data_IF_533492927513
#
_entry.id   IF_533492927513
#
_cell.length_a   1.000
_cell.length_b   1.000
_cell.length_c   1.000
_cell.angle_alpha   90.00
_cell.angle_beta   90.00
_cell.angle_gamma   90.00
#
_symmetry.space_group_name_H-M   'P 1'
#
loop_
_entity.id
_entity.type
_entity.pdbx_description
1 polymer ?
#
# COMPACT_ATOMS: atom_id res chain seq x y z
N UNK A 1 7.67 -22.00 5.12
CA UNK A 1 7.83 -22.31 3.50
C UNK A 1 7.63 -20.91 3.12
N UNK A 2 8.66 -20.01 3.03
CA UNK A 2 8.60 -18.46 1.80
C UNK A 2 8.70 -19.06 0.31
N UNK A 3 8.10 -18.58 -0.20
CA UNK A 3 7.42 -18.43 -1.38
C UNK A 3 8.44 -17.21 -2.17
N UNK A 4 9.56 -17.94 -2.66
CA UNK A 4 10.71 -16.88 -3.00
C UNK A 4 9.98 -16.30 -4.70
N UNK A 5 9.52 -15.50 -4.50
CA UNK A 5 8.65 -14.87 -5.91
C UNK A 5 10.43 -14.34 -6.48
N UNK A 6 10.53 -14.82 -7.72
CA UNK A 6 11.72 -15.15 -8.74
C UNK A 6 11.61 -13.67 -9.27
N UNK A 7 12.03 -12.49 -9.20
CA UNK A 7 12.02 -11.12 -9.95
C UNK A 7 12.19 -11.63 -11.18
N UNK A 8 11.36 -10.74 -12.71
CA UNK A 8 11.70 -11.04 -13.71
C UNK A 8 12.91 -9.78 -13.93
N UNK A 9 14.21 -10.44 -14.41
CA UNK A 9 15.07 -9.40 -15.06
C UNK A 9 14.84 -8.64 -15.42
N UNK A 10 13.74 -8.38 -16.82
CA UNK A 10 13.51 -6.80 -17.41
C UNK A 10 12.97 -6.15 -16.74
N UNK A 11 11.75 -6.48 -15.62
CA UNK A 11 10.71 -5.35 -15.73
C UNK A 11 11.22 -4.43 -14.81
N UNK A 12 10.84 -3.57 -14.19
CA UNK A 12 11.33 -2.48 -13.08
C UNK A 12 10.03 -3.38 -11.83
N UNK A 13 10.45 -3.90 -10.94
CA UNK A 13 9.66 -4.16 -10.01
C UNK A 13 9.33 -3.22 -8.44
N UNK A 14 8.70 -3.46 -7.83
CA UNK A 14 8.36 -2.33 -6.87
C UNK A 14 7.67 -3.17 -5.82
N UNK A 15 8.13 -3.25 -4.97
CA UNK A 15 7.49 -3.92 -3.80
C UNK A 15 6.71 -3.34 -2.44
N UNK A 16 5.31 -3.30 -2.15
CA UNK A 16 4.65 -2.33 -1.08
C UNK A 16 4.51 -3.12 0.27
N UNK A 17 5.47 -2.63 0.84
CA UNK A 17 5.60 -3.23 2.29
C UNK A 17 4.55 -2.72 3.70
N UNK A 18 4.06 -3.33 3.84
CA UNK A 18 3.01 -3.05 5.24
C UNK A 18 3.12 -3.33 6.20
N UNK A 19 3.77 -2.36 7.63
CA UNK A 19 4.42 -3.08 8.73
C UNK A 19 3.56 -1.73 9.65
N UNK A 20 2.98 -3.07 11.14
CA UNK A 20 2.29 -2.09 11.62
C UNK A 20 2.62 -2.51 13.46
N UNK A 21 2.31 -1.29 14.09
CA UNK A 21 2.97 -2.02 15.18
C UNK A 21 1.95 -2.12 16.12
N UNK A 22 1.84 -3.16 17.25
CA UNK A 22 0.73 -3.98 17.78
C UNK A 22 1.00 -3.14 19.05
N UNK A 23 -0.31 -3.28 19.89
CA UNK A 23 0.03 -2.83 21.87
C UNK A 23 0.00 -4.27 22.35
N UNK A 24 -0.77 -5.08 21.76
CA UNK A 24 -0.75 -6.63 22.14
C UNK A 24 -1.66 -7.53 21.05
N UNK A 25 -1.36 -8.56 20.60
CA UNK A 25 -2.01 -9.67 20.05
C UNK A 25 -2.75 -10.45 20.66
N UNK A 26 -3.87 -10.93 21.03
CA UNK A 26 -4.64 -11.67 21.28
C UNK A 26 -3.73 -13.02 21.39
N UNK A 27 -3.24 -13.78 22.66
CA UNK A 27 -2.98 -15.13 22.79
C UNK A 27 -3.23 -15.93 21.90
N UNK A 28 -4.98 -16.43 21.62
CA UNK A 28 -5.66 -17.30 21.01
C UNK A 28 -6.44 -16.37 20.23
N UNK A 29 -6.66 -16.89 18.44
CA UNK A 29 -7.17 -15.95 17.88
C UNK A 29 -8.68 -16.28 18.16
N UNK A 30 -9.43 -15.53 17.97
CA UNK A 30 -10.72 -15.07 18.53
C UNK A 30 -11.10 -14.67 19.60
N UNK A 31 -10.18 -14.80 20.43
CA UNK A 31 -10.74 -14.71 21.92
C UNK A 31 -10.63 -12.84 22.21
N UNK A 32 -10.42 -11.88 21.40
CA UNK A 32 -10.68 -10.55 21.37
C UNK A 32 -12.14 -9.73 21.16
N UNK A 33 -13.10 -9.94 22.38
CA UNK A 33 -14.39 -8.80 22.03
C UNK A 33 -13.89 -7.52 21.84
N UNK A 34 -12.82 -6.81 21.14
CA UNK A 34 -13.01 -5.83 21.13
C UNK A 34 -13.08 -4.89 19.97
N UNK A 35 -13.74 -3.56 19.85
CA UNK A 35 -13.71 -2.65 18.84
C UNK A 35 -12.63 -2.03 18.63
N UNK A 36 -11.51 -2.29 19.12
CA UNK A 36 -10.11 -1.28 19.27
C UNK A 36 -9.15 -2.17 18.46
N UNK A 37 -8.77 -1.62 17.45
CA UNK A 37 -7.73 -2.15 16.79
C UNK A 37 -6.67 -2.60 17.78
N UNK A 38 -5.77 -3.82 17.08
CA UNK A 38 -4.72 -3.94 18.12
C UNK A 38 -3.63 -3.29 17.49
N UNK A 39 -3.74 -2.51 16.60
CA UNK A 39 -2.52 -1.86 15.91
C UNK A 39 -2.67 -0.25 16.59
N UNK A 40 -1.84 0.61 16.94
CA UNK A 40 -1.86 1.99 17.15
C UNK A 40 -1.33 2.68 15.85
N UNK A 41 -0.25 2.38 15.19
CA UNK A 41 0.18 2.98 13.35
C UNK A 41 0.53 2.14 12.62
N UNK A 42 1.09 2.44 11.65
CA UNK A 42 2.09 1.64 10.78
C UNK A 42 2.61 2.38 9.59
N UNK A 43 3.30 2.18 9.09
CA UNK A 43 3.97 2.39 7.95
C UNK A 43 3.79 1.81 6.50
N UNK A 44 3.96 2.11 5.70
CA UNK A 44 3.65 1.60 3.79
C UNK A 44 5.24 2.23 3.41
N UNK A 45 5.87 1.35 3.24
CA UNK A 45 7.50 1.51 2.52
C UNK A 45 7.09 0.81 1.17
N UNK A 46 7.68 1.48 0.30
CA UNK A 46 7.66 1.19 -1.21
C UNK A 46 9.22 1.05 -1.40
N UNK A 47 9.56 -0.51 -1.40
CA UNK A 47 10.78 -1.06 -1.88
C UNK A 47 11.05 -0.77 -3.50
N UNK A 48 11.40 -0.38 -4.16
CA UNK A 48 12.29 -0.68 -5.47
C UNK A 48 13.35 -0.60 -5.87
N UNK A 49 13.53 -1.37 -6.92
CA UNK A 49 15.17 -2.02 -7.32
C UNK A 49 15.57 -0.51 -7.99
N UNK A 50 16.43 -0.30 -7.07
CA UNK A 50 17.40 0.99 -7.36
C UNK A 50 18.59 1.43 -8.35
N UNK A 51 18.76 0.20 -8.75
CA UNK A 51 19.31 0.44 -10.03
C UNK A 51 18.46 0.00 -11.05
N UNK A 52 17.23 -0.04 -11.34
CA UNK A 52 16.30 1.09 -12.62
C UNK A 52 15.55 2.49 -12.37
N UNK A 53 16.52 3.17 -11.26
CA UNK A 53 16.23 4.31 -10.88
C UNK A 53 15.04 4.96 -10.51
N UNK A 54 14.42 3.72 -9.06
CA UNK A 54 13.21 3.98 -8.25
C UNK A 54 13.72 4.30 -7.10
N UNK A 55 13.45 5.70 -6.59
CA UNK A 55 13.82 5.72 -5.27
C UNK A 55 12.78 4.80 -4.19
N UNK A 56 13.08 4.26 -3.33
CA UNK A 56 11.95 3.80 -2.26
C UNK A 56 11.79 4.81 -1.04
N UNK A 57 10.69 4.79 -0.57
CA UNK A 57 10.09 5.98 0.00
C UNK A 57 9.12 5.40 1.05
N UNK A 58 9.18 5.63 2.17
CA UNK A 58 8.09 5.49 3.43
C UNK A 58 7.04 6.82 3.65
N UNK A 59 5.56 6.40 4.35
CA UNK A 59 4.54 6.62 4.72
C UNK A 59 4.13 6.28 5.75
N UNK A 60 4.00 7.26 6.75
CA UNK A 60 2.90 6.55 7.89
C UNK A 60 1.64 6.86 7.79
N UNK A 61 0.71 5.80 8.61
CA UNK A 61 -0.44 5.60 8.60
C UNK A 61 -0.95 5.45 10.10
N UNK A 62 -2.16 5.90 10.73
CA UNK A 62 -2.67 5.89 12.28
C UNK A 62 -4.04 4.60 12.17
N UNK A 63 -4.79 4.96 11.03
CA UNK A 63 -5.68 4.19 10.93
C UNK A 63 -6.05 3.05 9.35
N UNK A 64 -6.43 1.67 10.05
CA UNK A 64 -6.67 0.64 9.09
C UNK A 64 -6.78 1.48 7.51
N UNK A 65 -7.89 2.35 7.11
CA UNK A 65 -8.38 3.04 6.39
C UNK A 65 -7.37 4.11 5.90
N UNK A 66 -6.86 4.62 6.50
CA UNK A 66 -5.30 5.42 5.93
C UNK A 66 -4.88 4.90 5.00
N UNK A 67 -4.41 3.30 5.13
CA UNK A 67 -3.42 2.49 4.21
C UNK A 67 -3.59 2.88 2.51
N UNK A 68 -4.57 3.12 2.20
CA UNK A 68 -5.03 2.90 0.73
C UNK A 68 -4.41 4.34 0.26
N UNK A 69 -4.81 5.74 1.28
CA UNK A 69 -4.05 7.09 0.97
C UNK A 69 -2.48 6.52 1.32
N UNK A 70 -2.16 5.67 1.67
CA UNK A 70 -0.60 5.81 2.80
C UNK A 70 0.20 5.27 1.15
N UNK A 71 -0.21 4.21 0.51
CA UNK A 71 -0.27 3.75 -0.77
C UNK A 71 0.28 4.82 -1.99
N UNK A 72 -0.96 5.31 -2.26
CA UNK A 72 -1.56 6.33 -3.19
C UNK A 72 -0.07 7.37 -2.96
N UNK A 73 -0.19 8.14 -2.04
CA UNK A 73 0.43 9.13 -1.83
C UNK A 73 2.36 8.59 -2.28
N UNK A 74 2.66 7.22 -1.95
CA UNK A 74 3.76 6.96 -2.01
C UNK A 74 4.10 6.62 -3.57
N UNK A 75 3.28 6.11 -4.13
CA UNK A 75 2.93 6.10 -5.44
C UNK A 75 3.15 6.76 -6.32
N UNK A 76 2.63 8.11 -6.35
CA UNK A 76 2.53 9.21 -6.31
C UNK A 76 3.90 9.79 -6.71
N UNK A 77 4.72 10.12 -5.40
CA UNK A 77 5.93 10.81 -4.40
C UNK A 77 7.21 10.10 -5.46
N UNK A 78 6.93 8.33 -5.82
CA UNK A 78 7.65 7.87 -6.29
C UNK A 78 7.74 8.10 -8.08
N UNK A 79 6.58 8.85 -7.91
CA UNK A 79 6.53 9.08 -9.93
C UNK A 79 5.92 7.63 -10.71
N UNK A 80 5.76 6.44 -9.54
CA UNK A 80 5.13 5.40 -10.20
C UNK A 80 4.19 5.39 -10.81
N UNK A 81 2.99 6.18 -9.94
CA UNK A 81 1.32 6.58 -10.53
C UNK A 81 1.25 7.83 -10.95
N UNK A 82 1.23 8.18 -12.11
CA UNK A 82 0.74 9.13 -12.61
C UNK A 82 -0.80 9.43 -12.55
N UNK A 83 -1.15 9.64 -10.89
CA UNK A 83 -2.82 9.45 -10.63
C UNK A 83 -3.59 10.96 -11.34
N UNK A 84 -3.20 11.41 -12.23
CA UNK A 84 -4.14 12.29 -13.21
C UNK A 84 -5.23 12.04 -13.91
N UNK A 85 -5.00 10.48 -14.54
CA UNK A 85 -5.83 10.35 -15.64
C UNK A 85 -6.52 8.94 -15.70
N UNK A 86 -6.01 8.15 -14.86
CA UNK A 86 -6.84 6.54 -15.24
C UNK A 86 -7.74 6.77 -14.08
N UNK A 87 -7.83 6.88 -13.14
CA UNK A 87 -9.03 7.23 -11.98
C UNK A 87 -10.31 8.65 -11.97
N UNK A 88 -9.87 9.43 -13.22
CA UNK A 88 -10.50 10.52 -13.61
C UNK A 88 -11.06 9.36 -14.76
N UNK A 89 -10.29 9.18 -15.58
CA UNK A 89 -11.26 8.33 -16.88
C UNK A 89 -12.24 7.82 -16.41
N UNK A 90 -11.95 6.72 -15.63
CA UNK A 90 -12.89 5.63 -15.24
C UNK A 90 -13.86 5.90 -14.64
N UNK A 91 -13.65 7.37 -14.00
CA UNK A 91 -14.73 7.92 -13.01
C UNK A 91 -15.78 8.63 -14.13
N UNK A 92 -14.97 9.48 -15.44
CA UNK A 92 -15.93 9.92 -16.43
C UNK A 92 -16.33 9.28 -17.83
N UNK A 93 -16.02 8.05 -17.83
CA UNK A 93 -16.42 6.94 -18.16
C UNK A 93 -17.64 6.20 -17.90
N UNK A 94 -17.73 6.28 -16.78
CA UNK A 94 -18.88 5.71 -15.85
C UNK A 94 -19.88 6.41 -15.57
N UNK A 95 -20.04 8.06 -15.79
CA UNK A 95 -20.33 8.81 -15.78
C UNK A 95 -21.48 8.92 -17.32
N UNK A 96 -20.34 8.80 -18.30
CA UNK A 96 -21.10 9.01 -19.50
C UNK A 96 -22.18 7.68 -20.04
N UNK A 97 -21.45 6.45 -19.25
CA UNK A 97 -22.60 5.66 -19.69
C UNK A 97 -24.06 5.71 -19.08
N UNK A 98 -24.50 6.13 -17.97
CA UNK A 98 -25.44 6.35 -17.52
C UNK A 98 -25.98 7.73 -17.80
N UNK A 99 -25.96 8.28 -19.01
CA UNK A 99 -26.79 8.95 -19.71
C UNK A 99 -27.08 8.61 -20.98
#
# INVERSE_FOLDING_TARGET
METEIQEPKSLKTISVKIRWWTNGLPEKVGAKKESIPCWNSGVVIIEANKAKGIKSDSEVFHYYEDIPRAITALLGRAKIAMMSDISYEIRAKKRLKKS
#
